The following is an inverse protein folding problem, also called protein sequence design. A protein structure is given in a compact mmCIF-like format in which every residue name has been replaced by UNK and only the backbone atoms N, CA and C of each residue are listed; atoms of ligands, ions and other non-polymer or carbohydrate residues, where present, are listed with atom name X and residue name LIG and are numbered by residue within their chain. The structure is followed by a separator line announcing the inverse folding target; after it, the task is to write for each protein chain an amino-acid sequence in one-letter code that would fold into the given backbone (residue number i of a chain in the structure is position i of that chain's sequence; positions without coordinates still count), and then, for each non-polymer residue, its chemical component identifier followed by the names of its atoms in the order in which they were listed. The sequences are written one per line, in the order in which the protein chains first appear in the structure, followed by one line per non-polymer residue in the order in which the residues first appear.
data_IF_442904452170
#
_entry.id   IF_442904452170
#
_cell.length_a   1.000
_cell.length_b   1.000
_cell.length_c   1.000
_cell.angle_alpha   90.00
_cell.angle_beta   90.00
_cell.angle_gamma   90.00
#
_symmetry.space_group_name_H-M   'P 1'
#
loop_
_entity.id
_entity.type
_entity.pdbx_description
1 polymer ?
#
# COMPACT_ATOMS: atom_id res chain seq x y z
N UNK A 1 45.62 -19.85 23.07
CA UNK A 1 44.55 -20.05 22.66
C UNK A 1 44.57 -18.60 21.60
N UNK A 2 44.76 -19.03 20.39
CA UNK A 2 44.94 -18.12 18.93
C UNK A 2 43.18 -17.43 19.14
N UNK A 3 42.52 -16.22 18.86
CA UNK A 3 41.52 -16.25 18.96
C UNK A 3 41.24 -15.62 17.25
N UNK A 4 40.73 -16.57 16.81
CA UNK A 4 40.00 -16.27 15.66
C UNK A 4 39.38 -15.74 14.95
N UNK A 5 39.53 -14.24 14.62
CA UNK A 5 38.33 -13.34 14.20
C UNK A 5 37.72 -13.40 12.83
N UNK A 6 36.41 -13.23 12.86
CA UNK A 6 36.16 -13.77 11.06
C UNK A 6 35.46 -11.78 10.85
N UNK A 7 35.50 -11.89 10.22
CA UNK A 7 34.98 -10.52 9.52
C UNK A 7 33.14 -10.81 9.24
N UNK A 8 32.20 -10.04 9.94
CA UNK A 8 31.11 -10.01 10.00
C UNK A 8 30.35 -8.90 8.76
N UNK A 9 29.86 -9.16 7.98
CA UNK A 9 28.57 -8.14 6.93
C UNK A 9 27.26 -8.04 7.49
N UNK A 10 27.54 -6.78 8.04
CA UNK A 10 26.15 -6.36 8.37
C UNK A 10 24.98 -6.03 7.32
N UNK A 11 25.63 -6.22 6.39
CA UNK A 11 24.91 -5.76 5.17
C UNK A 11 23.80 -6.83 4.46
N UNK A 12 23.81 -7.84 5.28
CA UNK A 12 23.08 -8.97 4.55
C UNK A 12 21.78 -8.85 5.16
N UNK A 13 20.71 -9.62 4.47
CA UNK A 13 19.46 -9.66 4.76
C UNK A 13 19.17 -10.99 5.20
N UNK A 14 18.26 -11.76 6.32
CA UNK A 14 17.73 -12.97 6.34
C UNK A 14 16.89 -13.35 5.16
N UNK A 15 16.78 -14.82 4.74
CA UNK A 15 15.55 -15.31 3.50
C UNK A 15 14.46 -14.24 3.78
N UNK A 16 14.18 -14.29 4.87
CA UNK A 16 12.28 -13.60 5.07
C UNK A 16 12.46 -12.40 4.88
N UNK A 17 13.40 -11.45 5.01
CA UNK A 17 13.28 -10.20 4.76
C UNK A 17 13.57 -9.97 3.41
N UNK A 18 14.40 -10.68 2.34
CA UNK A 18 14.75 -10.88 1.38
C UNK A 18 13.56 -10.97 0.30
N UNK A 19 12.45 -12.26 0.81
CA UNK A 19 11.27 -12.54 0.34
C UNK A 19 10.37 -11.27 0.07
N UNK A 20 10.13 -10.60 1.62
CA UNK A 20 9.49 -9.50 2.06
C UNK A 20 9.94 -8.12 1.45
N UNK A 21 10.83 -8.02 1.24
CA UNK A 21 11.17 -6.94 0.28
C UNK A 21 11.05 -7.16 -1.32
N UNK A 22 11.02 -8.08 -1.90
CA UNK A 22 10.91 -8.60 -3.36
C UNK A 22 9.81 -8.82 -3.61
N UNK A 23 8.55 -9.16 -2.33
CA UNK A 23 7.19 -8.67 -2.94
C UNK A 23 6.91 -7.07 -2.63
N UNK A 24 7.35 -6.49 -1.67
CA UNK A 24 6.88 -5.30 -1.56
C UNK A 24 7.91 -4.25 -3.47
N UNK A 25 8.22 -4.45 -3.49
CA UNK A 25 9.30 -4.46 -4.96
C UNK A 25 8.11 -4.50 -5.97
N UNK A 26 7.76 -5.73 -6.15
CA UNK A 26 6.33 -5.95 -7.09
C UNK A 26 5.05 -4.99 -7.27
N UNK A 27 4.91 -4.20 -5.64
CA UNK A 27 3.39 -3.88 -5.43
C UNK A 27 3.88 -2.86 -5.30
N UNK A 28 4.88 -1.97 -4.92
CA UNK A 28 5.13 -0.86 -4.61
C UNK A 28 6.40 0.10 -5.55
N UNK A 29 5.86 0.54 -6.64
CA UNK A 29 6.54 1.32 -8.04
C UNK A 29 6.98 2.40 -7.75
N UNK A 30 8.39 2.70 -7.76
CA UNK A 30 9.46 4.08 -7.56
C UNK A 30 9.49 4.48 -6.25
N UNK A 31 9.59 3.66 -5.52
CA UNK A 31 9.41 4.00 -3.75
C UNK A 31 10.40 3.18 -3.31
N UNK A 32 11.58 2.85 -3.29
CA UNK A 32 13.04 2.48 -2.80
C UNK A 32 13.64 2.32 -1.51
N UNK A 33 12.94 3.94 -1.50
CA UNK A 33 13.52 4.35 -0.02
C UNK A 33 12.74 3.58 0.92
N UNK A 34 11.25 3.95 0.59
CA UNK A 34 10.32 3.24 1.74
C UNK A 34 10.54 1.80 1.98
N UNK A 35 10.75 0.95 0.78
CA UNK A 35 10.94 -0.52 0.91
C UNK A 35 11.67 -0.55 1.43
N UNK A 36 13.21 0.04 1.11
CA UNK A 36 14.29 -0.78 2.49
C UNK A 36 13.94 -0.30 3.36
N UNK A 37 13.76 0.83 3.62
CA UNK A 37 13.25 1.00 5.30
C UNK A 37 12.20 0.17 6.19
N UNK A 38 11.55 -0.29 5.24
CA UNK A 38 10.65 -1.40 5.63
C UNK A 38 11.23 -2.76 5.72
N UNK A 39 12.00 -3.05 5.10
CA UNK A 39 12.77 -4.02 4.97
C UNK A 39 13.64 -4.00 6.40
N UNK A 40 14.08 -2.98 6.43
CA UNK A 40 15.22 -2.76 7.54
C UNK A 40 14.16 -2.90 9.10
N UNK A 41 13.24 -2.61 9.45
CA UNK A 41 12.28 -2.41 10.73
C UNK A 41 11.92 -3.72 10.85
N UNK A 42 11.57 -4.43 9.66
CA UNK A 42 11.17 -5.65 9.85
C UNK A 42 12.20 -7.18 10.22
N UNK A 43 13.67 -6.43 9.78
CA UNK A 43 15.03 -7.32 10.14
C UNK A 43 14.97 -7.05 11.32
N UNK A 44 14.25 -5.82 12.13
CA UNK A 44 14.90 -5.68 13.74
C UNK A 44 13.77 -5.99 14.37
N UNK A 45 12.39 -6.52 13.74
CA UNK A 45 11.49 -7.17 14.22
C UNK A 45 12.08 -9.22 14.68
N UNK A 46 12.27 -9.42 13.47
CA UNK A 46 12.82 -11.00 13.48
C UNK A 46 13.94 -11.40 14.38
N UNK A 47 15.33 -10.18 14.55
CA UNK A 47 16.32 -10.22 15.11
C UNK A 47 15.79 -10.17 16.59
N UNK A 48 14.42 -9.73 17.43
CA UNK A 48 13.91 -9.61 18.16
C UNK A 48 14.54 -8.31 19.20
N UNK A 49 15.24 -7.33 18.49
CA UNK A 49 16.19 -6.33 19.30
C UNK A 49 14.94 -5.03 18.58
N UNK A 50 13.76 -5.13 18.76
CA UNK A 50 13.05 -3.85 18.75
C UNK A 50 13.24 -3.49 20.48
N UNK A 51 13.06 -2.29 20.87
CA UNK A 51 13.17 -1.54 21.54
C UNK A 51 11.76 -1.91 22.43
N UNK A 52 12.11 -2.25 23.68
CA UNK A 52 10.85 -2.52 24.70
C UNK A 52 10.41 -0.88 24.98
N UNK A 53 8.43 -1.28 25.19
CA UNK A 53 8.01 0.06 25.41
C UNK A 53 7.79 1.27 24.42
N UNK A 54 7.89 0.81 23.40
CA UNK A 54 7.88 1.41 22.19
C UNK A 54 6.86 1.01 20.82
N UNK A 55 6.28 1.30 19.91
CA UNK A 55 6.20 0.55 18.97
C UNK A 55 7.96 0.44 18.29
N UNK A 56 7.64 -0.82 17.61
CA UNK A 56 8.60 -1.52 16.74
C UNK A 56 9.43 0.21 15.57
N UNK A 57 8.49 0.81 14.95
CA UNK A 57 8.62 1.66 14.05
C UNK A 57 8.08 2.78 14.14
N UNK A 58 8.35 4.53 13.89
CA UNK A 58 7.10 5.10 13.71
C UNK A 58 7.94 5.91 12.06
N UNK A 59 6.92 5.89 11.29
CA UNK A 59 6.97 6.34 9.69
C UNK A 59 6.49 7.39 9.79
N UNK A 60 6.61 8.38 9.09
CA UNK A 60 6.20 9.80 8.47
C UNK A 60 6.31 9.76 7.24
N UNK A 61 5.21 9.36 6.30
CA UNK A 61 5.18 9.12 4.74
C UNK A 61 4.90 10.41 4.28
N UNK A 62 5.58 11.32 3.98
CA UNK A 62 5.61 12.53 2.37
C UNK A 62 5.02 12.44 1.77
N UNK A 63 4.58 13.37 0.83
CA UNK A 63 4.27 13.38 -0.62
C UNK A 63 3.15 13.28 -1.29
N UNK A 64 3.39 13.97 -2.60
CA UNK A 64 2.24 14.11 -3.19
C UNK A 64 0.67 12.92 -3.09
N UNK A 65 -0.43 13.45 -3.50
CA UNK A 65 -2.04 12.28 -3.22
C UNK A 65 -1.45 11.42 -4.50
N UNK A 66 -1.44 9.96 -4.61
CA UNK A 66 -1.62 9.37 -5.57
C UNK A 66 0.19 8.62 -5.72
N UNK A 67 0.88 8.97 -4.67
CA UNK A 67 2.63 8.57 -4.88
C UNK A 67 2.61 6.94 -4.05
N UNK A 68 1.32 6.12 -3.42
CA UNK A 68 1.67 4.87 -2.98
C UNK A 68 1.77 5.26 -1.85
N UNK A 69 1.90 6.17 -0.75
CA UNK A 69 1.93 6.01 0.41
C UNK A 69 0.59 4.94 1.22
N UNK A 70 -0.18 4.86 1.20
CA UNK A 70 -1.17 3.90 1.35
C UNK A 70 -0.95 2.85 0.80
N UNK A 71 -0.33 2.32 -0.71
CA UNK A 71 0.05 1.40 -1.30
C UNK A 71 0.68 0.53 0.05
N UNK A 72 1.99 1.43 0.11
CA UNK A 72 3.23 0.47 0.65
C UNK A 72 2.95 0.13 2.06
N UNK A 73 1.72 0.09 2.56
CA UNK A 73 1.22 0.01 3.86
C UNK A 73 0.37 -1.64 3.83
N UNK A 74 -0.66 -1.23 2.77
CA UNK A 74 -1.43 -2.44 1.96
C UNK A 74 -0.65 -3.21 1.77
N UNK A 75 0.55 -3.11 1.21
CA UNK A 75 1.36 -3.98 0.62
C UNK A 75 2.08 -4.59 1.66
N UNK A 76 2.37 -4.34 2.46
CA UNK A 76 3.13 -4.68 3.57
C UNK A 76 2.37 -5.62 4.35
N UNK A 77 0.92 -5.31 4.74
CA UNK A 77 -0.12 -6.01 5.06
C UNK A 77 -0.31 -7.71 4.13
N UNK A 78 -0.16 -7.25 3.29
CA UNK A 78 -0.52 -8.47 2.10
C UNK A 78 0.66 -9.17 1.97
N UNK A 79 1.67 -8.74 2.25
CA UNK A 79 2.82 -9.69 2.39
C UNK A 79 3.46 -10.37 3.73
N UNK A 80 3.12 -9.61 5.03
CA UNK A 80 3.54 -10.12 6.32
C UNK A 80 2.01 -10.98 6.97
N UNK A 81 1.10 -10.49 6.71
CA UNK A 81 -0.44 -11.19 7.38
C UNK A 81 -0.73 -12.08 5.82
N UNK A 82 -0.82 -11.59 4.76
CA UNK A 82 -1.38 -12.76 3.61
C UNK A 82 -3.03 -11.61 3.47
N UNK A 83 -3.23 -10.65 3.84
CA UNK A 83 -4.46 -10.08 3.15
C UNK A 83 -4.31 -8.80 3.62
N UNK A 84 -4.49 -7.40 2.30
CA UNK A 84 -3.99 -6.54 2.03
C UNK A 84 -5.02 -5.30 2.97
N UNK A 85 -6.16 -5.51 3.96
CA UNK A 85 -7.28 -5.55 4.70
C UNK A 85 -6.68 -5.40 5.88
N UNK A 86 -5.09 -6.05 6.26
CA UNK A 86 -4.83 -6.82 7.36
C UNK A 86 -4.15 -4.89 7.97
N UNK A 87 -4.40 -3.74 8.10
CA UNK A 87 -3.92 -2.99 8.45
C UNK A 87 -5.56 -2.29 9.41
N UNK A 88 -4.73 -1.55 10.53
CA UNK A 88 -5.96 -0.83 11.29
C UNK A 88 -5.58 0.56 10.85
N UNK A 89 -6.37 1.18 10.14
CA UNK A 89 -6.69 2.76 9.20
C UNK A 89 -7.62 3.26 9.99
N UNK A 90 -7.22 4.72 10.59
CA UNK A 90 -7.11 5.60 11.23
C UNK A 90 -7.28 7.18 10.28
N UNK A 91 -8.54 7.21 9.53
CA UNK A 91 -8.57 8.94 8.61
C UNK A 91 -8.72 9.76 9.28
N UNK A 92 -7.68 10.71 9.54
CA UNK A 92 -7.30 11.74 10.32
C UNK A 92 -8.45 12.77 10.48
N UNK A 93 -8.39 12.76 9.17
CA UNK A 93 -9.79 13.60 8.82
C UNK A 93 -11.16 13.84 9.14
N UNK A 94 -11.20 12.83 9.85
CA UNK A 94 -12.69 12.70 10.74
C UNK A 94 -12.40 12.94 12.48
N UNK A 95 -11.25 13.53 12.82
CA UNK A 95 -10.69 14.14 13.41
C UNK A 95 -10.17 15.38 13.53
N UNK A 96 -11.13 16.25 13.06
CA UNK A 96 -10.54 17.79 12.75
C UNK A 96 -10.98 18.37 14.42
N UNK A 97 -11.61 18.10 15.24
CA UNK A 97 -12.41 18.66 16.39
C UNK A 97 -11.78 17.90 17.57
N UNK A 98 -11.88 18.42 18.47
CA UNK A 98 -11.43 17.86 20.03
C UNK A 98 -12.49 16.55 20.47
N UNK A 99 -13.70 16.63 20.10
CA UNK A 99 -14.90 15.88 20.65
C UNK A 99 -14.83 14.58 19.66
N UNK A 100 -14.43 14.61 18.31
CA UNK A 100 -14.57 13.52 17.86
C UNK A 100 -13.23 12.32 18.39
N UNK A 101 -12.42 12.62 19.04
CA UNK A 101 -11.55 11.99 19.77
C UNK A 101 -12.29 10.82 20.28
N UNK A 102 -13.64 11.31 21.06
CA UNK A 102 -14.25 9.97 21.74
C UNK A 102 -14.36 8.71 21.01
N UNK A 103 -14.82 8.54 19.18
CA UNK A 103 -14.72 8.16 18.35
C UNK A 103 -13.79 6.98 18.66
N UNK A 104 -12.83 7.27 18.85
CA UNK A 104 -11.09 6.75 18.69
C UNK A 104 -10.96 5.88 19.70
N UNK A 105 -11.09 6.68 21.00
CA UNK A 105 -11.01 5.73 22.31
C UNK A 105 -11.93 5.65 22.86
N UNK A 106 -13.32 5.51 22.24
CA UNK A 106 -14.52 5.42 23.42
C UNK A 106 -15.15 6.35 24.21
N UNK A 107 -16.45 6.76 24.90
CA UNK A 107 -17.17 7.97 25.94
C UNK A 107 -16.56 7.47 27.28
N UNK A 108 -16.27 8.01 28.44
CA UNK A 108 -16.17 7.53 29.15
C UNK A 108 -16.87 6.90 30.56
N UNK A 109 -17.53 6.39 31.04
CA UNK A 109 -18.64 5.45 31.71
C UNK A 109 -19.41 6.86 32.51
N UNK A 110 -20.61 6.97 32.67
CA UNK A 110 -21.20 7.66 32.17
C UNK A 110 -21.94 9.30 32.08
N UNK A 111 -21.41 9.42 30.90
CA UNK A 111 -21.08 10.22 29.71
C UNK A 111 -22.28 9.70 28.53
N UNK A 112 -23.54 10.83 28.11
CA UNK A 112 -24.51 10.17 27.13
C UNK A 112 -23.14 9.72 25.76
N UNK A 113 -24.03 8.61 25.44
CA UNK A 113 -23.13 7.89 24.53
C UNK A 113 -22.23 7.01 24.61
N UNK A 114 -21.66 7.25 25.78
CA UNK A 114 -20.80 6.13 26.40
C UNK A 114 -21.01 4.17 25.55
N UNK A 115 -22.64 4.09 26.10
CA UNK A 115 -22.72 2.24 25.38
C UNK A 115 -22.68 2.37 23.90
N UNK A 116 -22.78 3.50 23.16
CA UNK A 116 -23.19 3.61 21.64
C UNK A 116 -21.78 3.56 20.93
N UNK A 117 -20.97 4.39 21.54
CA UNK A 117 -19.56 5.43 20.95
C UNK A 117 -18.51 3.97 21.66
N UNK A 118 -18.75 2.70 20.35
CA UNK A 118 -17.19 1.72 20.91
C UNK A 118 -15.74 2.25 20.67
N UNK A 119 -14.58 1.97 20.58
CA UNK A 119 -13.08 2.43 20.40
C UNK A 119 -12.63 2.07 19.31
N UNK A 120 -12.64 2.80 18.14
CA UNK A 120 -12.08 2.50 17.14
C UNK A 120 -10.69 1.48 17.06
N UNK A 121 -10.26 1.60 17.87
CA UNK A 121 -8.95 1.03 18.08
C UNK A 121 -8.57 0.06 19.70
N UNK A 122 -8.86 -1.17 19.28
CA UNK A 122 -8.88 -1.92 21.10
C UNK A 122 -7.75 -2.80 21.12
N UNK A 123 -7.43 -3.43 21.74
CA UNK A 123 -6.03 -4.42 22.01
C UNK A 123 -7.22 -5.72 20.89
N UNK A 124 -7.65 -6.26 20.84
CA UNK A 124 -8.36 -7.46 19.82
C UNK A 124 -8.60 -6.72 18.05
N UNK A 125 -8.44 -5.56 17.99
CA UNK A 125 -8.20 -4.86 16.99
C UNK A 125 -6.70 -4.93 16.28
N UNK A 126 -5.99 -4.95 17.51
CA UNK A 126 -4.55 -4.70 16.96
C UNK A 126 -4.27 -6.01 16.58
N UNK A 127 -4.42 -7.22 17.32
CA UNK A 127 -4.22 -8.41 17.30
C UNK A 127 -5.38 -9.18 15.91
N UNK A 128 -5.88 -8.63 15.60
CA UNK A 128 -7.12 -9.40 14.82
C UNK A 128 -6.79 -10.37 13.59
N UNK A 129 -5.38 -9.94 13.00
CA UNK A 129 -4.90 -10.47 11.70
C UNK A 129 -3.76 -11.16 12.20
N UNK A 130 -2.80 -11.39 14.13
CA UNK A 130 -2.18 -12.03 14.10
C UNK A 130 -1.79 -13.24 13.37
N UNK A 131 -0.55 -13.46 13.16
CA UNK A 131 -0.43 -14.77 12.26
C UNK A 131 0.66 -15.91 13.52
N UNK A 132 0.43 -17.19 13.21
CA UNK A 132 1.31 -17.74 14.00
C UNK A 132 3.14 -17.70 14.31
N UNK A 133 2.96 -17.03 12.87
CA UNK A 133 4.61 -16.45 12.18
C UNK A 133 4.64 -15.23 12.71
N UNK A 134 3.95 -13.93 12.90
CA UNK A 134 3.86 -12.44 12.52
C UNK A 134 2.91 -12.35 13.56
N UNK A 135 3.47 -11.72 14.35
CA UNK A 135 2.83 -11.19 15.56
C UNK A 135 3.25 -9.35 15.66
N UNK A 136 2.35 -8.83 14.62
CA UNK A 136 2.84 -7.96 14.27
C UNK A 136 1.42 -6.64 13.95
N UNK A 137 0.93 -5.71 14.37
CA UNK A 137 0.01 -4.80 13.98
C UNK A 137 0.50 -3.94 12.72
N UNK A 138 -0.57 -3.42 11.88
CA UNK A 138 0.23 -2.38 10.98
C UNK A 138 -0.60 -1.51 11.06
N UNK A 139 -0.65 -0.13 11.46
CA UNK A 139 -1.57 1.13 11.75
C UNK A 139 -1.21 2.50 11.13
N UNK A 140 -2.30 2.63 10.48
CA UNK A 140 -2.06 3.85 9.58
C UNK A 140 -2.84 4.92 10.05
N UNK A 141 -2.22 6.41 10.48
CA UNK A 141 -3.17 7.15 10.59
C UNK A 141 -3.28 8.01 9.17
N UNK A 142 -3.73 8.39 8.52
CA UNK A 142 -3.98 8.64 7.27
C UNK A 142 -4.16 10.40 7.14
N UNK A 143 -3.43 11.26 6.20
CA UNK A 143 -3.74 12.63 6.45
C UNK A 143 -3.20 13.10 7.36
N UNK A 144 -2.59 12.67 8.27
CA UNK A 144 -2.09 13.26 9.86
C UNK A 144 -2.18 14.84 9.98
N UNK A 145 -1.95 15.71 9.07
CA UNK A 145 -2.02 17.06 8.99
C UNK A 145 -3.57 17.87 9.15
N UNK A 146 -4.46 16.91 9.13
CA UNK A 146 -5.88 17.62 8.87
C UNK A 146 -6.39 17.25 10.50
N UNK A 147 -5.43 16.19 11.47
CA UNK A 147 -5.99 16.03 12.84
C UNK A 147 -5.93 17.46 13.65
N UNK A 148 -6.95 17.44 14.84
CA UNK A 148 -6.67 17.86 15.72
C UNK A 148 -5.75 17.74 16.50
N UNK A 149 -5.28 19.27 17.86
CA UNK A 149 -4.46 19.04 18.67
C UNK A 149 -4.66 17.75 19.60
N UNK A 150 -5.63 17.34 19.87
CA UNK A 150 -6.26 16.66 20.05
C UNK A 150 -5.66 15.00 20.19
N UNK A 151 -5.83 14.99 18.84
CA UNK A 151 -5.28 13.58 18.48
C UNK A 151 -3.91 13.50 18.28
N UNK A 152 -3.48 14.61 17.90
CA UNK A 152 -1.74 14.92 18.52
C UNK A 152 -1.71 14.63 19.86
N UNK A 153 -1.78 15.07 20.53
CA UNK A 153 -1.76 14.69 21.89
C UNK A 153 -1.78 12.93 22.13
N UNK A 154 -2.71 12.57 21.67
CA UNK A 154 -3.21 11.16 22.21
C UNK A 154 -1.87 10.33 21.52
N UNK A 155 -1.32 10.34 19.88
CA UNK A 155 -0.42 10.00 19.46
C UNK A 155 1.27 10.41 19.94
N UNK A 156 0.89 11.56 20.66
CA UNK A 156 2.75 11.46 21.30
C UNK A 156 2.64 9.88 22.15
N UNK A 157 1.70 9.68 23.44
CA UNK A 157 1.30 8.38 24.20
C UNK A 157 1.60 7.46 22.95
N UNK A 158 1.12 6.82 22.35
CA UNK A 158 1.42 6.03 21.71
C UNK A 158 2.92 6.09 20.68
N UNK A 159 3.48 6.90 20.19
CA UNK A 159 4.66 7.00 19.23
C UNK A 159 5.57 6.94 20.21
N UNK A 160 5.69 7.46 21.61
CA UNK A 160 6.67 7.34 22.49
C UNK A 160 6.88 6.18 23.41
N UNK A 161 5.64 5.66 23.86
CA UNK A 161 5.69 4.35 25.21
C UNK A 161 4.59 3.44 24.39
N UNK A 162 4.23 3.63 23.11
CA UNK A 162 3.40 2.73 22.72
C UNK A 162 1.80 1.97 23.78
N UNK A 163 1.68 3.42 24.31
CA UNK A 163 0.46 2.88 24.92
C UNK A 163 -0.78 4.17 25.05
N UNK A 164 -1.74 3.37 24.41
CA UNK A 164 -3.24 4.72 24.56
C UNK A 164 -4.59 3.81 25.39
N UNK A 165 -4.64 4.99 26.62
CA UNK A 165 -5.61 4.36 27.14
C UNK A 165 -6.98 4.79 26.85
N UNK A 166 -7.92 4.17 26.60
CA UNK A 166 -9.64 4.14 26.41
C UNK A 166 -10.19 4.99 27.66
N UNK A 167 -11.23 5.39 26.88
CA UNK A 167 -12.28 5.80 27.88
C UNK A 167 -13.03 5.07 28.81
N UNK A 168 -12.84 4.22 28.61
CA UNK A 168 -13.05 3.04 30.05
C UNK A 168 -12.05 3.01 30.58
N UNK A 169 -10.62 3.68 30.56
CA UNK A 169 -9.50 3.29 30.86
C UNK A 169 -8.58 1.75 31.12
N UNK A 170 -9.47 1.05 30.14
CA UNK A 170 -8.40 0.07 29.40
C UNK A 170 -7.19 0.75 28.74
N UNK A 171 -5.86 -0.02 28.97
CA UNK A 171 -4.93 0.20 27.90
C UNK A 171 -4.93 -0.04 26.88
N UNK A 172 -4.70 -0.18 26.03
CA UNK A 172 -4.25 -0.53 24.23
C UNK A 172 -2.51 -0.50 24.08
N UNK A 173 -1.73 -1.74 24.02
CA UNK A 173 -0.67 -1.54 23.67
C UNK A 173 0.06 -1.67 22.37
N UNK A 174 0.46 -0.60 22.06
CA UNK A 174 1.53 -0.69 20.60
C UNK A 174 2.99 -1.01 20.63
N UNK A 175 3.31 -1.68 21.23
CA UNK A 175 4.52 -2.21 21.14
C UNK A 175 5.03 -3.48 20.32
N UNK A 176 3.98 -3.83 19.81
CA UNK A 176 3.90 -4.96 18.82
C UNK A 176 3.83 -4.78 17.56
N UNK A 177 3.92 -3.31 16.54
CA UNK A 177 2.85 -2.59 16.42
C UNK A 177 4.04 -1.50 15.09
N UNK A 178 3.55 -1.52 13.39
CA UNK A 178 4.73 -0.43 13.14
C UNK A 178 3.53 0.65 12.72
N UNK A 179 3.63 1.68 13.23
CA UNK A 179 2.76 2.88 13.25
C UNK A 179 3.13 3.69 11.54
N UNK A 180 2.65 4.24 10.70
CA UNK A 180 2.47 4.80 9.58
C UNK A 180 1.48 5.89 9.87
N UNK A 181 2.39 7.17 9.18
CA UNK A 181 1.51 8.42 9.48
C UNK A 181 1.36 9.07 8.22
N UNK A 182 0.76 9.40 7.04
CA UNK A 182 0.60 9.76 6.19
C UNK A 182 0.30 11.27 6.00
N UNK A 183 1.02 11.93 5.42
CA UNK A 183 0.67 13.50 4.83
C UNK A 183 1.01 14.05 3.50
N UNK A 184 0.28 14.48 3.12
CA UNK A 184 0.25 15.48 1.93
C UNK A 184 1.27 17.01 1.74
N UNK A 185 1.95 17.03 3.15
CA UNK A 185 2.49 18.19 3.42
C UNK A 185 4.33 18.18 2.30
N UNK A 186 4.41 19.48 1.81
CA UNK A 186 5.72 19.73 1.11
C UNK A 186 5.61 20.10 -0.49
N UNK A 187 4.32 19.05 -0.91
CA UNK A 187 3.84 18.99 -2.44
C UNK A 187 4.26 19.78 -2.90
N UNK A 188 3.63 21.09 -2.18
CA UNK A 188 3.98 22.25 -3.31
C UNK A 188 5.08 22.80 -3.88
N UNK A 189 5.61 22.80 -2.31
CA UNK A 189 7.35 23.28 -2.25
C UNK A 189 8.06 22.20 -3.34
N UNK A 190 7.30 20.75 -3.23
CA UNK A 190 8.40 19.96 -3.95
C UNK A 190 8.30 19.94 -5.41
N UNK A 191 6.76 20.31 -6.00
CA UNK A 191 6.35 20.71 -7.61
C UNK A 191 7.66 21.88 -8.12
N UNK A 192 7.79 22.81 -6.89
CA UNK A 192 7.98 24.39 -7.25
C UNK A 192 9.93 24.11 -7.57
N UNK A 193 10.55 23.07 -6.66
CA UNK A 193 11.22 22.67 -7.15
C UNK A 193 11.70 21.83 -8.27
N UNK A 194 10.31 21.02 -8.95
CA UNK A 194 10.61 20.38 -9.73
C UNK A 194 10.20 20.86 -11.31
N UNK A 195 9.10 22.25 -11.35
CA UNK A 195 8.63 22.64 -12.20
C UNK A 195 9.79 24.14 -12.61
N UNK A 196 10.29 25.22 -11.41
CA UNK A 196 10.81 25.91 -11.47
C UNK A 196 12.60 25.63 -12.18
N UNK A 197 12.58 24.40 -12.55
CA UNK A 197 14.01 23.99 -13.21
C UNK A 197 14.06 23.96 -14.99
N UNK A 198 12.41 24.21 -15.00
CA UNK A 198 12.24 24.96 -16.57
C UNK A 198 12.44 25.88 -17.16
N UNK A 199 12.45 26.91 -16.09
CA UNK A 199 12.56 28.34 -16.54
C UNK A 199 14.05 28.30 -17.06
N UNK A 200 14.83 28.84 -18.70
CA UNK A 200 15.52 29.55 -19.62
C UNK A 200 16.48 29.28 -18.93
N UNK A 201 17.27 28.23 -18.95
CA UNK A 201 18.82 28.36 -18.52
C UNK A 201 18.95 26.84 -18.05
N UNK A 202 18.98 25.93 -19.40
CA UNK A 202 19.75 24.53 -19.30
C UNK A 202 21.09 24.19 -18.80
N UNK A 203 20.95 24.24 -17.45
CA UNK A 203 22.74 23.71 -17.05
C UNK A 203 22.31 22.18 -17.14
N UNK A 204 23.47 21.45 -17.82
CA UNK A 204 22.97 20.06 -18.11
C UNK A 204 23.75 19.39 -16.50
N UNK A 205 23.26 18.76 -16.36
CA UNK A 205 23.57 17.66 -15.11
C UNK A 205 23.36 18.22 -13.78
N UNK A 206 22.69 18.67 -13.23
CA UNK A 206 22.42 18.69 -11.70
C UNK A 206 22.39 17.08 -11.20
N UNK A 207 23.51 16.51 -10.43
CA UNK A 207 23.20 15.68 -10.21
C UNK A 207 21.80 15.17 -9.41
N UNK A 208 21.36 13.95 -9.77
CA UNK A 208 20.46 13.52 -9.60
C UNK A 208 19.84 13.72 -8.38
N UNK A 209 21.17 13.14 -7.39
CA UNK A 209 21.32 13.07 -5.85
C UNK A 209 21.15 14.41 -5.34
N UNK A 210 21.42 15.32 -5.77
CA UNK A 210 21.42 16.83 -5.43
C UNK A 210 19.47 17.22 -5.27
N UNK A 211 19.16 17.27 -6.21
CA UNK A 211 17.49 17.17 -6.55
C UNK A 211 16.99 16.27 -5.69
N UNK A 212 17.46 15.15 -5.52
CA UNK A 212 16.65 14.38 -4.16
C UNK A 212 17.13 14.55 -2.76
N UNK A 213 17.92 15.57 -2.95
CA UNK A 213 18.30 16.15 -0.95
C UNK A 213 17.51 17.00 -1.27
N UNK A 214 17.50 17.85 -2.28
CA UNK A 214 16.74 19.07 -1.73
C UNK A 214 14.94 18.75 -1.76
N UNK A 215 14.49 18.26 -2.29
CA UNK A 215 13.49 17.31 -2.35
C UNK A 215 12.93 17.02 -0.77
N UNK A 216 13.77 16.33 -0.09
CA UNK A 216 14.01 15.48 0.79
C UNK A 216 13.89 16.70 1.87
N UNK A 217 14.68 17.77 1.54
CA UNK A 217 14.76 18.50 2.88
C UNK A 217 13.22 19.56 3.40
N UNK A 218 12.73 20.27 1.46
CA UNK A 218 12.03 20.80 1.29
C UNK A 218 10.69 20.50 2.28
N UNK A 219 10.17 18.69 1.83
CA UNK A 219 9.48 18.07 2.48
C UNK A 219 9.21 18.65 3.89
N UNK A 220 10.39 17.93 4.72
CA UNK A 220 10.79 17.82 5.94
C UNK A 220 10.69 19.05 6.52
N UNK A 221 11.38 19.90 5.81
CA UNK A 221 11.08 21.51 6.56
C UNK A 221 9.91 21.57 6.69
N UNK A 222 8.45 21.30 5.16
CA UNK A 222 7.18 21.56 5.41
C UNK A 222 6.35 21.00 6.79
N UNK A 223 6.94 19.95 6.79
CA UNK A 223 6.91 19.09 8.08
C UNK A 223 7.33 19.70 9.19
N UNK A 224 7.89 20.53 9.57
CA UNK A 224 8.91 20.88 10.70
C UNK A 224 7.83 22.10 11.10
N UNK A 225 7.77 22.83 10.39
CA UNK A 225 6.40 23.72 10.21
C UNK A 225 4.95 23.62 10.62
N UNK A 226 4.75 22.15 10.30
CA UNK A 226 3.04 22.16 10.71
C UNK A 226 3.30 21.47 11.99
N UNK A 227 4.14 20.44 12.35
CA UNK A 227 4.19 19.68 13.53
C UNK A 227 5.16 20.34 14.66
N UNK A 228 4.84 19.94 15.93
CA UNK A 228 5.73 20.59 16.93
C UNK A 228 6.83 19.74 17.05
N UNK A 229 8.13 20.50 17.53
CA UNK A 229 9.29 19.58 17.78
C UNK A 229 9.02 18.50 18.38
N UNK A 230 8.17 18.41 19.41
CA UNK A 230 8.00 17.03 20.14
C UNK A 230 7.44 16.05 19.46
N UNK A 231 6.31 16.34 18.84
CA UNK A 231 5.96 14.85 17.50
C UNK A 231 6.73 14.61 16.50
N UNK A 232 8.02 15.24 16.17
CA UNK A 232 8.72 15.18 15.04
C UNK A 232 9.92 14.69 15.86
N UNK A 233 10.05 14.94 17.03
CA UNK A 233 11.55 13.57 17.84
C UNK A 233 10.80 12.63 18.03
N UNK A 234 9.42 11.78 17.96
CA UNK A 234 8.97 10.57 18.47
C UNK A 234 9.03 9.67 16.82
N UNK A 235 9.52 10.77 15.74
CA UNK A 235 9.40 9.51 14.26
C UNK A 235 10.90 9.37 14.20
N UNK A 236 10.51 7.82 13.62
CA UNK A 236 12.05 7.48 13.67
C UNK A 236 12.47 7.62 12.72
N UNK A 237 11.58 8.00 11.36
CA UNK A 237 12.30 7.98 9.92
C UNK A 237 10.72 8.80 9.06
N UNK A 238 11.65 9.80 8.66
CA UNK A 238 10.72 10.61 7.39
C UNK A 238 10.94 10.13 6.14
N UNK A 239 10.08 9.56 5.54
CA UNK A 239 10.36 9.22 4.07
C UNK A 239 9.37 10.13 3.01
N UNK A 240 9.83 10.95 2.03
CA UNK A 240 9.65 11.55 1.12
C UNK A 240 9.01 10.57 0.03
N UNK A 241 7.90 10.35 -0.54
CA UNK A 241 7.60 9.65 -1.45
C UNK A 241 7.92 10.52 -3.33
N UNK A 242 8.52 10.28 -3.90
CA UNK A 242 8.16 10.91 -5.15
C UNK A 242 7.02 11.14 -6.25
N UNK A 243 7.08 11.89 -6.77
CA UNK A 243 5.85 12.07 -8.20
C UNK A 243 6.06 10.59 -8.78
N UNK A 244 5.02 9.73 -9.34
CA UNK A 244 5.22 8.86 -10.38
C UNK A 244 5.49 9.79 -11.65
N UNK A 245 6.44 8.92 -11.87
CA UNK A 245 7.15 9.30 -13.63
C UNK A 245 6.31 8.80 -14.71
N UNK A 246 6.15 7.95 -15.79
CA UNK A 246 5.85 7.91 -16.86
C UNK A 246 6.40 6.08 -17.09
N UNK A 247 7.42 5.73 -16.84
CA UNK A 247 7.72 4.70 -16.65
C UNK A 247 7.21 3.68 -15.23
N UNK A 248 7.03 4.42 -14.07
CA UNK A 248 6.18 4.02 -12.86
C UNK A 248 4.86 3.55 -13.72
N UNK A 249 3.90 4.51 -14.02
CA UNK A 249 2.77 4.51 -14.43
C UNK A 249 2.48 3.48 -15.44
N UNK A 250 3.42 3.01 -16.01
CA UNK A 250 3.38 2.06 -17.36
C UNK A 250 3.67 0.49 -16.19
N UNK A 251 4.31 0.28 -15.27
CA UNK A 251 4.73 -0.60 -14.73
C UNK A 251 3.23 -0.73 -13.44
N UNK A 252 3.00 0.16 -12.75
CA UNK A 252 1.73 0.11 -12.04
C UNK A 252 0.33 -0.27 -13.57
N UNK A 253 0.33 0.39 -14.12
CA UNK A 253 -0.87 -0.02 -15.55
C UNK A 253 -0.78 -1.62 -15.37
N UNK A 254 0.18 -2.45 -15.70
CA UNK A 254 0.55 -3.91 -15.77
C UNK A 254 0.13 -4.60 -14.30
N UNK A 255 0.71 -3.90 -13.28
CA UNK A 255 0.11 -4.57 -12.00
C UNK A 255 -1.57 -4.45 -12.19
N UNK A 256 -2.05 -2.86 -12.10
CA UNK A 256 -3.48 -2.99 -11.73
C UNK A 256 -4.56 -3.90 -13.23
N UNK A 257 -3.78 -4.36 -14.34
CA UNK A 257 -4.28 -4.69 -15.44
C UNK A 257 -4.75 -6.24 -14.69
N UNK A 258 -3.28 -7.15 -14.05
CA UNK A 258 -3.00 -8.05 -13.80
C UNK A 258 -3.67 -8.51 -12.70
N UNK A 259 -4.08 -7.43 -12.19
CA UNK A 259 -5.09 -7.48 -10.21
C UNK A 259 -6.67 -7.57 -11.21
N UNK A 260 -6.76 -7.05 -12.42
CA UNK A 260 -8.47 -7.46 -12.99
C UNK A 260 -8.09 -8.86 -13.93
N UNK A 261 -7.26 -9.02 -13.82
CA UNK A 261 -7.48 -10.26 -14.53
C UNK A 261 -7.36 -11.21 -13.25
N UNK A 262 -6.60 -11.46 -12.67
CA UNK A 262 -7.10 -12.27 -11.34
C UNK A 262 -8.82 -12.15 -10.91
N UNK A 263 -9.06 -10.88 -10.82
CA UNK A 263 -10.62 -10.88 -10.33
C UNK A 263 -11.63 -11.57 -11.19
N UNK A 264 -11.03 -11.46 -12.74
CA UNK A 264 -12.34 -12.25 -13.35
C UNK A 264 -11.78 -13.44 -13.23
N UNK A 265 -10.17 -14.03 -13.14
CA UNK A 265 -10.10 -15.43 -12.95
C UNK A 265 -10.83 -16.08 -11.51
N UNK A 266 -11.06 -14.96 -10.51
CA UNK A 266 -11.64 -15.59 -9.04
C UNK A 266 -13.11 -15.88 -9.34
N UNK A 267 -13.57 -14.85 -10.22
CA UNK A 267 -15.65 -14.75 -9.99
C UNK A 267 -15.78 -16.08 -10.69
N UNK A 268 -16.88 -16.42 -9.72
CA UNK A 268 -17.56 -17.98 -9.49
C UNK A 268 -18.39 -17.77 -11.09
N UNK A 269 -18.24 -18.57 -12.34
CA UNK A 269 -18.93 -18.40 -13.11
C UNK A 269 -18.67 -18.05 -14.67
N UNK A 270 -17.80 -17.54 -14.58
CA UNK A 270 -17.55 -16.40 -15.81
C UNK A 270 -16.06 -15.96 -16.22
N UNK A 271 -14.82 -17.26 -15.96
CA UNK A 271 -14.07 -16.84 -16.16
C UNK A 271 -13.31 -16.92 -17.44
N UNK A 272 -12.35 -15.82 -17.67
CA UNK A 272 -12.22 -15.56 -18.99
C UNK A 272 -11.15 -14.66 -19.00
N UNK A 273 -10.11 -15.03 -20.13
CA UNK A 273 -8.96 -13.99 -20.08
C UNK A 273 -9.27 -12.56 -21.29
N UNK A 274 -8.32 -11.52 -20.60
CA UNK A 274 -8.18 -10.25 -21.75
C UNK A 274 -7.04 -10.31 -22.08
N UNK A 275 -6.74 -9.68 -23.11
CA UNK A 275 -5.34 -8.97 -23.48
C UNK A 275 -5.20 -7.43 -24.12
N UNK A 276 -4.66 -6.56 -23.95
CA UNK A 276 -4.69 -5.51 -24.03
C UNK A 276 -3.43 -4.92 -24.89
N UNK A 277 -4.00 -4.58 -26.17
CA UNK A 277 -2.85 -3.95 -27.10
C UNK A 277 -2.10 -2.81 -26.78
N UNK A 278 -1.03 -2.87 -27.16
CA UNK A 278 0.01 -1.83 -26.83
C UNK A 278 -1.27 0.15 -27.07
N UNK A 279 -1.62 -0.05 -28.05
CA UNK A 279 -2.31 1.27 -28.16
C UNK A 279 -3.81 1.12 -27.01
N UNK A 280 -4.30 0.47 -26.97
CA UNK A 280 -5.30 0.42 -25.47
C UNK A 280 -4.38 0.68 -24.20
N UNK A 281 -3.17 0.03 -24.22
CA UNK A 281 -2.53 0.81 -23.19
C UNK A 281 -2.10 2.05 -23.16
N UNK A 282 -1.69 2.26 -24.01
CA UNK A 282 -1.36 3.87 -23.90
C UNK A 282 -2.68 4.79 -24.25
N UNK A 283 -3.92 4.17 -24.62
CA UNK A 283 -5.12 4.58 -24.26
C UNK A 283 -5.30 5.51 -22.28
N UNK A 284 -5.48 3.93 -22.27
CA UNK A 284 -5.76 4.12 -20.40
C UNK A 284 -4.60 4.80 -19.71
N UNK A 285 -3.58 4.83 -19.89
CA UNK A 285 -2.32 5.56 -19.04
C UNK A 285 -2.42 6.95 -19.45
N UNK A 286 -2.62 7.46 -21.03
CA UNK A 286 -3.29 8.64 -21.03
C UNK A 286 -4.45 9.45 -20.39
N UNK A 287 -5.43 8.27 -20.36
CA UNK A 287 -6.66 8.78 -19.32
C UNK A 287 -6.68 8.85 -18.34
N UNK A 288 -5.71 8.07 -17.79
CA UNK A 288 -5.38 7.80 -16.37
C UNK A 288 -4.30 8.57 -15.89
N UNK A 289 -3.51 9.77 -16.71
CA UNK A 289 -2.41 10.59 -16.13
C UNK A 289 -3.31 11.60 -16.04
N UNK A 290 -3.04 12.31 -14.64
CA UNK A 290 -3.10 13.33 -14.12
C UNK A 290 -1.99 13.77 -13.13
N UNK A 291 -0.94 14.98 -13.72
CA UNK A 291 -0.10 15.29 -12.96
C UNK A 291 -0.31 15.92 -11.38
N UNK A 292 -1.76 16.09 -11.13
CA UNK A 292 -1.63 16.55 -9.79
C UNK A 292 -2.02 15.26 -9.04
N UNK A 293 -2.48 13.86 -9.42
CA UNK A 293 -3.13 13.07 -8.66
C UNK A 293 -2.84 11.13 -9.14
N UNK A 294 -1.70 11.65 -9.66
CA UNK A 294 -1.15 10.47 -9.58
C UNK A 294 -1.77 9.02 -10.26
N UNK A 295 -1.07 7.91 -9.32
CA UNK A 295 -1.69 6.79 -9.50
C UNK A 295 -3.25 5.90 -9.57
N UNK A 296 -4.43 7.29 -8.65
CA UNK A 296 -5.48 6.70 -8.61
C UNK A 296 -6.08 7.89 -9.69
N UNK A 297 -5.71 8.45 -10.80
CA UNK A 297 -6.47 8.46 -12.14
C UNK A 297 -6.35 7.23 -12.90
N UNK A 298 -5.03 6.61 -12.95
CA UNK A 298 -5.24 5.77 -13.90
C UNK A 298 -6.13 4.02 -13.42
N UNK A 299 -6.31 3.46 -12.09
CA UNK A 299 -6.86 3.29 -11.39
C UNK A 299 -8.58 2.98 -12.04
N UNK A 300 -9.16 4.36 -11.79
CA UNK A 300 -10.13 5.02 -12.20
C UNK A 300 -10.56 4.78 -13.48
N UNK A 301 -9.49 5.13 -14.49
CA UNK A 301 -9.34 4.72 -16.12
C UNK A 301 -10.02 3.50 -16.28
N UNK A 302 -9.00 2.37 -15.32
CA UNK A 302 -9.09 1.35 -16.13
C UNK A 302 -10.43 0.49 -15.33
N UNK A 303 -10.90 1.25 -14.09
CA UNK A 303 -12.33 0.87 -13.94
C UNK A 303 -13.06 1.38 -15.09
N UNK A 304 -13.48 2.90 -15.23
CA UNK A 304 -14.28 3.16 -15.96
C UNK A 304 -14.15 2.52 -17.62
N UNK A 305 -12.83 2.45 -18.32
CA UNK A 305 -13.25 2.56 -19.54
C UNK A 305 -12.98 0.88 -19.83
N UNK A 306 -12.35 -0.05 -18.72
CA UNK A 306 -12.23 -1.35 -19.23
C UNK A 306 -12.78 -2.04 -18.76
N UNK A 307 -12.79 -2.28 -16.82
CA UNK A 307 -13.94 -3.25 -16.03
C UNK A 307 -15.77 -2.86 -16.16
N UNK A 308 -15.98 -1.48 -15.88
CA UNK A 308 -17.46 -1.41 -16.42
C UNK A 308 -18.09 -1.75 -17.53
N UNK A 309 -17.01 -1.42 -18.94
CA UNK A 309 -17.60 -2.23 -20.24
C UNK A 309 -17.24 -3.63 -20.35
N UNK A 310 -16.21 -4.48 -19.86
CA UNK A 310 -16.13 -5.79 -19.65
C UNK A 310 -17.36 -6.72 -18.82
N UNK A 311 -17.91 -6.03 -18.15
CA UNK A 311 -18.70 -6.19 -16.70
C UNK A 311 -20.52 -6.47 -17.60
N UNK A 312 -20.30 -5.27 -18.65
CA UNK A 312 -21.30 -5.24 -19.32
C UNK A 312 -21.36 -6.11 -20.51
N UNK A 313 -20.38 -6.95 -21.02
CA UNK A 313 -20.48 -7.65 -21.94
C UNK A 313 -20.43 -8.82 -21.31
N UNK A 314 -20.07 -9.04 -20.01
CA UNK A 314 -20.50 -10.28 -19.48
C UNK A 314 -22.06 -10.44 -18.70
N UNK A 315 -22.80 -9.49 -18.25
CA UNK A 315 -24.12 -9.46 -17.66
C UNK A 315 -25.31 -9.56 -19.54
N UNK A 316 -24.17 -9.35 -20.51
CA UNK A 316 -25.57 -9.82 -21.14
C UNK A 316 -24.71 -10.70 -21.96
N UNK A 317 -24.00 -11.66 -21.97
CA UNK A 317 -24.13 -13.07 -22.53
C UNK A 317 -23.06 -13.06 -23.87
N UNK A 318 -22.17 -11.87 -23.79
CA UNK A 318 -21.32 -11.63 -25.26
C UNK A 318 -20.26 -12.74 -24.95
N UNK A 319 -19.63 -12.33 -23.84
CA UNK A 319 -18.21 -12.94 -22.97
C UNK A 319 -18.92 -14.20 -22.23
N UNK A 320 -18.77 -15.39 -22.79
CA UNK A 320 -18.63 -16.76 -22.40
C UNK A 320 -17.36 -17.29 -21.54
N UNK A 321 -17.43 -18.69 -20.94
CA UNK A 321 -16.41 -19.78 -19.74
C UNK A 321 -15.39 -19.87 -21.23
N UNK A 322 -13.93 -19.20 -20.68
CA UNK A 322 -12.78 -19.83 -22.07
C UNK A 322 -13.05 -18.82 -22.82
N UNK A 323 -13.39 -17.49 -23.02
CA UNK A 323 -13.20 -17.10 -23.82
C UNK A 323 -12.14 -16.27 -24.06
N UNK A 324 -11.19 -15.52 -24.90
CA UNK A 324 -10.07 -14.63 -25.15
C UNK A 324 -10.43 -13.50 -25.62
N UNK A 325 -10.08 -12.38 -24.82
CA UNK A 325 -10.35 -11.11 -25.51
C UNK A 325 -9.45 -10.53 -25.59
N UNK A 326 -9.70 -9.55 -26.99
CA UNK A 326 -8.30 -8.75 -27.12
C UNK A 326 -9.31 -7.08 -26.97
N UNK A 327 -8.40 -6.71 -26.30
CA UNK A 327 -9.19 -5.04 -26.00
C UNK A 327 -7.90 -4.19 -26.47
N UNK A 328 -8.56 -3.70 -27.76
CA UNK A 328 -7.96 -2.53 -28.35
C UNK A 328 -8.23 -0.76 -28.74
N UNK A 329 -7.44 -0.04 -28.62
CA UNK A 329 -8.29 1.35 -29.05
C UNK A 329 -8.58 1.76 -30.21
N UNK A 330 -9.89 2.36 -30.77
CA UNK A 330 -10.29 2.77 -31.68
C UNK A 330 -10.18 4.11 -32.04
N UNK A 331 -9.32 4.42 -32.64
CA UNK A 331 -9.40 6.28 -33.01
C UNK A 331 -9.76 6.63 -33.50
N UNK A 332 -11.36 6.32 -34.21
CA UNK A 332 -12.22 6.48 -34.83
C UNK A 332 -13.80 7.25 -33.55
N UNK A 333 -14.11 6.65 -32.99
CA UNK A 333 -14.64 6.37 -31.52
C UNK A 333 -13.51 7.12 -30.56
N UNK A 334 -12.89 7.11 -30.40
CA UNK A 334 -11.99 7.60 -29.43
C UNK A 334 -11.96 6.69 -27.69
N UNK A 335 -12.73 5.01 -27.93
CA UNK A 335 -12.95 4.33 -27.37
C UNK A 335 -12.15 3.16 -27.33
N UNK A 336 -12.19 2.12 -26.04
CA UNK A 336 -11.94 0.60 -26.40
C UNK A 336 -12.61 -0.36 -27.29
N UNK A 337 -11.97 -1.13 -27.97
CA UNK A 337 -13.26 -2.16 -28.36
C UNK A 337 -13.10 -3.44 -27.71
N UNK A 338 -13.77 -3.93 -27.97
CA UNK A 338 -13.57 -5.91 -27.24
C UNK A 338 -13.62 -6.62 -28.44
N UNK A 339 -12.88 -7.15 -29.00
CA UNK A 339 -12.82 -8.47 -29.95
C UNK A 339 -12.84 -9.80 -29.03
N UNK A 340 -13.28 -10.27 -29.42
CA UNK A 340 -13.71 -12.52 -29.12
C UNK A 340 -12.67 -13.07 -29.98
N UNK A 341 -11.30 -13.52 -29.97
CA UNK A 341 -10.82 -13.85 -30.57
C UNK A 341 -10.82 -15.78 -30.22
N UNK A 342 -11.22 -16.32 -29.41
CA UNK A 342 -11.69 -17.66 -29.13
C UNK A 342 -12.54 -17.72 -28.35
N UNK A 343 -13.40 -18.94 -28.86
CA UNK A 343 -14.12 -19.74 -27.57
C UNK A 343 -13.74 -20.53 -26.85
N UNK A 344 -13.89 -20.95 -25.78
CA UNK A 344 -14.03 -21.91 -24.81
C UNK A 344 -12.27 -22.54 -24.60
N UNK A 345 -11.48 -21.39 -25.40
CA UNK A 345 -9.89 -21.60 -25.34
C UNK A 345 -9.30 -22.00 -24.14
N UNK A 346 -9.62 -22.00 -23.05
CA UNK A 346 -9.22 -21.80 -21.74
C UNK A 346 -9.73 -23.30 -21.09
N UNK A 347 -10.67 -23.70 -21.69
CA UNK A 347 -11.53 -25.30 -21.88
C UNK A 347 -10.70 -26.45 -22.39
N UNK A 348 -9.53 -26.78 -21.80
CA UNK A 348 -9.09 -27.70 -22.67
C UNK A 348 -7.81 -27.32 -23.42
N UNK A 349 -7.45 -26.58 -23.66
CA UNK A 349 -5.54 -25.99 -24.34
C UNK A 349 -4.66 -26.89 -23.76
N UNK A 350 -3.76 -27.40 -24.26
CA UNK A 350 -2.50 -27.83 -24.17
C UNK A 350 -1.49 -26.69 -23.56
N UNK A 351 -0.46 -27.09 -23.33
CA UNK A 351 0.73 -26.26 -22.51
C UNK A 351 1.24 -25.07 -22.83
N UNK A 352 1.06 -25.27 -24.23
CA UNK A 352 1.68 -23.77 -25.12
C UNK A 352 1.52 -22.64 -25.22
N UNK A 353 -0.28 -22.49 -24.89
CA UNK A 353 -1.03 -21.46 -24.70
C UNK A 353 -0.62 -20.31 -22.86
N UNK A 354 -0.07 -21.80 -22.12
CA UNK A 354 0.38 -21.45 -21.27
C UNK A 354 1.53 -20.82 -20.48
N UNK A 355 2.49 -20.43 -21.60
CA UNK A 355 3.40 -20.11 -21.81
C UNK A 355 3.72 -18.66 -21.92
N UNK A 356 3.28 -18.20 -22.87
CA UNK A 356 3.33 -17.09 -23.50
C UNK A 356 1.72 -15.98 -22.07
N UNK A 357 1.10 -16.99 -21.39
CA UNK A 357 0.91 -15.97 -20.42
C UNK A 357 1.47 -15.87 -19.03
N UNK A 358 2.42 -17.06 -18.82
CA UNK A 358 3.07 -17.13 -17.84
C UNK A 358 4.36 -16.12 -17.34
N UNK A 359 4.36 -15.02 -18.32
CA UNK A 359 5.10 -13.72 -17.31
C UNK A 359 4.39 -13.15 -16.09
N UNK A 360 3.32 -13.69 -15.25
CA UNK A 360 2.86 -13.50 -14.03
C UNK A 360 3.23 -14.92 -13.41
N UNK A 361 4.03 -14.51 -12.36
CA UNK A 361 4.46 -16.10 -11.59
C UNK A 361 3.73 -15.98 -11.01
N UNK A 362 2.92 -17.03 -10.71
CA UNK A 362 1.75 -17.77 -9.48
C UNK A 362 2.58 -17.61 -8.09
N UNK A 363 2.02 -16.58 -7.35
CA UNK A 363 2.33 -16.77 -5.81
C UNK A 363 2.34 -18.25 -5.44
N UNK A 364 2.87 -18.82 -4.74
CA UNK A 364 3.00 -20.38 -4.39
C UNK A 364 2.70 -20.31 -2.75
N UNK A 365 1.08 -19.92 -2.75
CA UNK A 365 0.60 -19.42 -1.60
C UNK A 365 -0.92 -20.49 -1.47
N UNK A 366 -0.94 -21.98 -1.71
CA UNK A 366 -2.51 -22.68 -1.89
C UNK A 366 -2.12 -23.77 -1.06
N UNK A 367 -0.96 -24.08 -0.15
CA UNK A 367 -0.90 -25.76 0.37
C UNK A 367 -1.71 -25.57 1.54
N UNK A 368 -2.00 -24.57 2.38
CA UNK A 368 -2.34 -23.95 3.67
C UNK A 368 -4.25 -24.75 3.64
N UNK A 369 -4.70 -24.00 2.74
CA UNK A 369 -6.66 -23.95 3.03
C UNK A 369 -7.11 -25.53 2.35
N UNK A 370 -6.42 -26.38 2.01
CA UNK A 370 -6.80 -28.07 1.40
C UNK A 370 -7.12 -28.67 2.09
N UNK A 371 -5.94 -28.88 3.23
CA UNK A 371 -5.70 -29.63 4.48
C UNK A 371 -6.43 -29.41 6.16
N UNK A 372 -7.27 -27.44 6.28
CA UNK A 372 -8.41 -27.92 6.90
C UNK A 372 -9.43 -28.50 6.37
N UNK A 373 -10.33 -28.53 4.90
CA UNK A 373 -11.25 -29.52 5.29
C UNK A 373 -11.44 -30.72 5.04
N UNK A 374 -10.38 -30.94 4.30
CA UNK A 374 -10.07 -32.62 4.49
C UNK A 374 -10.53 -33.44 6.44
N UNK A 375 -9.92 -32.67 6.96
CA UNK A 375 -9.82 -33.14 8.49
C UNK A 375 -11.51 -32.72 9.29
N UNK A 376 -12.11 -32.24 8.53
CA UNK A 376 -13.85 -32.55 9.17
C UNK A 376 -14.52 -33.37 8.80
N UNK A 377 -14.45 -34.02 7.26
CA UNK A 377 -15.27 -35.55 7.18
C UNK A 377 -14.67 -36.45 7.39
N UNK A 378 -13.98 -36.68 8.04
CA UNK A 378 -13.41 -38.50 9.34
C UNK A 378 -13.63 -38.24 10.53
N UNK A 379 -14.81 -37.77 11.24
CA UNK A 379 -15.28 -38.12 12.63
C UNK A 379 -16.68 -37.27 12.38
N UNK A 380 -17.41 -38.39 11.53
CA UNK A 380 -18.97 -38.81 12.11
C UNK A 380 -19.41 -40.04 11.48
#
# INVERSE_FOLDING_TARGET
MSTQQTLLDPSLHSPEVRDFETALRRRVVGQDRAVNSLARAYQVYLAGLAASGRPLVNLLLLGPTGSGKTRLVEAAAESLLGDIRAVVKVDCAEFQHSHEIAKLIGSPPGYLGHRETQPLITQEVLEEHYTEKVKLSLVLFDEIEKASDALWQLLLGILDKASLTLGDNRRVDFSHSMIFLTSNLGTSEVNKLITGGMGFGSKPEEDFDDLDQKIYRAATEAARRKFSPEFMNRIDKVIVFRALQRPHLEQILDIELSLVQERVMTATGSQFAFKCTARARDFLRREGTDTKFGARHLKRAIERHLVFPLSNLLATHQIELGDLITVDFDAGTSKLMFLKEYQGALVGSKPEVAEEMAIIPASSHRAGAARALARRASHD
#
